data_IF_176698192594
#
_entry.id   IF_176698192594
#
_cell.length_a   1.000
_cell.length_b   1.000
_cell.length_c   1.000
_cell.angle_alpha   90.00
_cell.angle_beta   90.00
_cell.angle_gamma   90.00
#
_symmetry.space_group_name_H-M   'P 1'
#
loop_
_entity.id
_entity.type
_entity.pdbx_description
1 polymer ?
#
# COMPACT_ATOMS: atom_id res chain seq x y z
N UNK A 1 15.10 6.46 2.51
CA UNK A 1 13.76 6.43 3.25
C UNK A 1 14.48 7.41 4.67
N UNK A 2 13.49 8.37 5.30
CA UNK A 2 13.53 8.93 6.85
C UNK A 2 12.84 8.01 7.59
N UNK A 3 13.77 7.42 8.59
CA UNK A 3 12.99 6.79 9.15
C UNK A 3 12.49 6.74 10.67
N UNK A 4 11.33 7.30 10.54
CA UNK A 4 10.62 8.54 11.45
C UNK A 4 10.41 7.56 12.85
N UNK A 5 10.40 7.70 13.55
CA UNK A 5 10.27 7.54 15.03
C UNK A 5 9.21 7.19 16.02
N UNK A 6 8.14 6.97 15.18
CA UNK A 6 7.15 6.87 15.56
C UNK A 6 6.43 5.26 15.06
N UNK A 7 7.50 4.69 13.99
CA UNK A 7 6.70 3.53 13.44
C UNK A 7 6.05 3.33 12.41
N UNK A 8 6.52 4.91 11.76
CA UNK A 8 5.63 5.01 10.48
C UNK A 8 6.59 5.47 9.47
N UNK A 9 6.67 4.46 8.18
CA UNK A 9 7.69 4.89 7.31
C UNK A 9 6.32 5.32 5.80
N UNK A 10 7.27 6.56 5.91
CA UNK A 10 6.83 7.16 4.44
C UNK A 10 7.27 6.90 3.16
N UNK A 11 7.20 6.49 1.69
CA UNK A 11 7.49 6.21 0.79
C UNK A 11 6.73 6.76 -0.53
N UNK A 12 7.50 7.50 -1.63
CA UNK A 12 6.97 7.56 -2.80
C UNK A 12 7.43 7.06 -3.70
N UNK A 13 6.35 5.95 -4.60
CA UNK A 13 7.09 4.92 -5.87
C UNK A 13 6.35 5.33 -7.14
N UNK A 14 7.21 5.69 -8.14
CA UNK A 14 6.85 5.70 -9.36
C UNK A 14 6.68 4.39 -10.03
N UNK A 15 5.50 3.26 -10.75
CA UNK A 15 5.40 2.84 -11.33
C UNK A 15 4.74 3.23 -12.88
N UNK A 16 5.39 2.87 -13.78
CA UNK A 16 4.75 2.19 -15.19
C UNK A 16 4.29 0.84 -15.23
N UNK A 17 3.23 0.64 -15.84
CA UNK A 17 2.49 -0.31 -15.89
C UNK A 17 2.54 -1.39 -17.48
N UNK A 18 3.60 -1.63 -18.33
CA UNK A 18 2.74 -2.30 -19.42
C UNK A 18 1.41 -3.11 -19.70
N UNK A 19 0.96 -2.33 -20.60
CA UNK A 19 -0.46 -2.80 -21.30
C UNK A 19 -0.59 -3.52 -22.47
N UNK A 20 -0.95 -4.68 -23.13
CA UNK A 20 -1.00 -4.92 -24.27
C UNK A 20 -1.60 -3.75 -25.50
N UNK A 21 -1.39 -3.84 -26.74
CA UNK A 21 -1.92 -3.14 -27.15
C UNK A 21 -3.03 -3.38 -27.40
N UNK A 22 -4.13 -2.42 -27.91
CA UNK A 22 -4.22 -1.04 -28.17
C UNK A 22 -3.94 0.01 -27.17
N UNK A 23 -3.63 0.02 -25.80
CA UNK A 23 -3.98 0.37 -24.82
C UNK A 23 -2.45 0.85 -24.82
N UNK A 24 -2.84 2.55 -24.31
CA UNK A 24 -1.50 3.52 -23.79
C UNK A 24 -0.88 2.76 -22.64
N UNK A 25 0.49 2.81 -22.33
CA UNK A 25 0.35 2.74 -20.52
C UNK A 25 0.09 3.03 -20.01
N UNK A 26 -0.03 2.66 -18.13
CA UNK A 26 -0.07 3.23 -17.12
C UNK A 26 0.67 3.50 -16.06
N UNK A 27 0.59 4.95 -15.83
CA UNK A 27 1.65 4.95 -14.51
C UNK A 27 0.92 5.39 -13.63
N UNK A 28 1.34 5.58 -12.23
CA UNK A 28 0.95 6.06 -11.13
C UNK A 28 2.35 6.35 -10.69
N UNK A 29 1.68 7.64 -9.42
CA UNK A 29 2.54 7.97 -8.21
C UNK A 29 2.16 7.43 -7.05
N UNK A 30 2.37 6.46 -6.60
CA UNK A 30 1.90 6.03 -5.29
C UNK A 30 2.56 6.47 -3.81
N UNK A 31 2.10 6.87 -2.74
CA UNK A 31 2.37 7.14 -1.80
C UNK A 31 1.94 5.90 -0.83
N UNK A 32 3.20 5.39 -0.37
CA UNK A 32 2.65 4.30 0.62
C UNK A 32 2.90 5.06 2.14
N UNK A 33 2.54 4.61 3.38
CA UNK A 33 2.30 4.87 4.42
C UNK A 33 2.89 3.48 5.37
N UNK A 34 4.08 2.77 5.49
CA UNK A 34 3.89 1.60 6.12
C UNK A 34 3.40 2.03 7.82
N UNK A 35 3.37 1.23 8.81
CA UNK A 35 2.70 1.43 9.90
C UNK A 35 3.31 -0.45 10.54
N UNK A 36 4.39 -0.10 11.07
CA UNK A 36 4.33 -1.34 12.47
C UNK A 36 3.16 -0.95 13.14
N UNK A 37 2.25 -2.11 13.38
CA UNK A 37 0.98 -2.20 14.19
C UNK A 37 1.26 -3.89 14.82
N UNK A 38 2.23 -4.08 14.86
CA UNK A 38 2.58 -5.75 15.67
C UNK A 38 2.08 -5.90 16.86
N UNK A 39 2.18 -4.58 18.20
CA UNK A 39 1.76 -5.11 19.15
C UNK A 39 0.50 -4.82 19.10
N UNK A 40 -0.32 -3.65 18.29
CA UNK A 40 -1.75 -3.75 18.44
C UNK A 40 -2.83 -4.48 17.49
N UNK A 41 -2.00 -4.60 16.26
CA UNK A 41 -3.28 -5.34 15.90
C UNK A 41 -2.41 -6.84 15.44
N UNK A 42 -1.21 -7.15 15.82
CA UNK A 42 -0.40 -8.36 15.29
C UNK A 42 -0.20 -8.22 13.75
N UNK A 43 -0.08 -7.09 13.00
CA UNK A 43 0.62 -6.78 11.91
C UNK A 43 0.77 -5.69 11.40
N UNK A 44 1.93 -5.47 10.18
CA UNK A 44 2.66 -4.92 9.32
C UNK A 44 1.61 -4.57 8.67
N UNK A 45 0.96 -2.91 8.40
CA UNK A 45 0.24 -2.52 7.44
C UNK A 45 1.05 -1.37 6.41
N UNK A 46 0.81 -1.37 5.24
CA UNK A 46 0.80 -0.50 4.29
C UNK A 46 -0.16 -0.37 3.57
N UNK A 47 -0.25 1.36 3.92
CA UNK A 47 -1.53 1.74 3.25
C UNK A 47 -1.03 2.30 1.70
N UNK A 48 -2.11 2.40 0.94
CA UNK A 48 -0.95 2.74 -0.36
C UNK A 48 -2.76 3.68 -1.09
N UNK A 49 -2.32 4.90 -1.99
CA UNK A 49 -2.48 5.99 -2.70
C UNK A 49 -1.71 6.39 -3.46
N UNK A 50 -2.98 6.70 -4.78
CA UNK A 50 -2.65 8.38 -5.98
C UNK A 50 -1.72 9.35 -5.26
N UNK A 51 -0.42 9.70 -5.70
CA UNK A 51 -0.35 11.04 -5.35
C UNK A 51 -1.01 12.30 -5.77
N UNK A 52 -1.93 11.94 -7.14
CA UNK A 52 -2.41 12.94 -7.71
C UNK A 52 -4.34 13.09 -7.55
N UNK A 53 -4.45 11.94 -6.61
CA UNK A 53 -6.18 12.02 -6.31
C UNK A 53 -7.14 13.24 -5.78
N UNK A 54 -7.08 14.25 -6.74
CA UNK A 54 -8.33 14.97 -6.34
C UNK A 54 -9.08 14.07 -6.62
N UNK A 55 -10.28 13.83 -5.39
CA UNK A 55 -11.76 13.30 -5.50
C UNK A 55 -12.56 13.13 -6.39
N UNK A 56 -12.33 11.69 -6.99
CA UNK A 56 -13.32 11.75 -7.94
C UNK A 56 -14.22 12.51 -8.12
N UNK A 57 -14.62 13.04 -8.81
CA UNK A 57 -16.09 13.80 -9.74
C UNK A 57 -16.56 12.65 -10.15
N UNK A 58 -17.34 11.65 -9.98
CA UNK A 58 -17.67 10.58 -11.04
C UNK A 58 -19.07 11.60 -11.94
N UNK A 59 -19.17 12.83 -11.62
CA UNK A 59 -19.77 13.85 -12.68
C UNK A 59 -19.21 13.64 -13.70
N UNK A 60 -17.92 13.77 -13.86
CA UNK A 60 -16.82 14.28 -14.83
C UNK A 60 -16.93 12.85 -15.98
N UNK A 61 -17.47 11.96 -15.87
CA UNK A 61 -17.03 10.87 -16.53
C UNK A 61 -18.41 10.43 -17.23
N UNK A 62 -19.80 10.93 -16.41
CA UNK A 62 -21.24 11.00 -17.18
C UNK A 62 -21.32 12.55 -18.18
N UNK A 63 -20.56 13.17 -18.77
CA UNK A 63 -20.77 13.87 -19.66
C UNK A 63 -19.57 13.73 -20.63
N UNK A 64 -18.90 12.87 -20.49
CA UNK A 64 -17.77 12.47 -21.55
C UNK A 64 -18.50 11.30 -22.56
N UNK A 65 -19.70 10.64 -22.92
CA UNK A 65 -20.31 9.72 -23.76
C UNK A 65 -20.89 10.39 -24.96
N UNK A 66 -19.62 11.40 -25.20
CA UNK A 66 -20.02 11.77 -26.46
C UNK A 66 -19.02 10.69 -27.65
N UNK A 67 -19.47 10.44 -28.60
CA UNK A 67 -18.49 9.62 -29.58
C UNK A 67 -17.29 10.77 -30.39
N UNK A 68 -16.12 10.18 -29.79
CA UNK A 68 -14.97 11.04 -30.34
C UNK A 68 -13.94 9.61 -30.56
N UNK A 69 -13.76 9.13 -30.92
CA UNK A 69 -12.19 8.48 -31.15
C UNK A 69 -11.64 9.30 -31.49
N UNK A 70 -10.52 9.99 -30.65
CA UNK A 70 -9.73 10.95 -30.75
C UNK A 70 -9.70 12.22 -30.23
N UNK A 71 -8.47 12.16 -29.38
CA UNK A 71 -7.89 12.84 -27.76
C UNK A 71 -8.15 12.78 -27.05
N UNK A 72 -7.42 11.60 -26.44
CA UNK A 72 -7.92 11.39 -24.90
C UNK A 72 -7.32 12.85 -24.24
N UNK A 73 -8.56 13.61 -23.84
CA UNK A 73 -8.02 14.39 -22.98
C UNK A 73 -7.50 14.05 -22.11
N UNK A 74 -5.99 14.05 -21.75
CA UNK A 74 -4.94 13.88 -20.64
C UNK A 74 -5.90 14.80 -19.46
N UNK A 75 -5.79 14.16 -18.31
CA UNK A 75 -6.04 14.98 -17.14
C UNK A 75 -4.67 16.00 -16.61
N UNK A 76 -4.87 17.21 -16.42
CA UNK A 76 -3.40 17.95 -16.08
C UNK A 76 -2.32 16.72 -15.99
N UNK A 77 -1.20 17.27 -16.06
CA UNK A 77 -0.28 16.36 -16.04
C UNK A 77 -0.06 16.44 -14.11
N UNK A 78 -0.24 15.17 -13.36
CA UNK A 78 0.17 14.95 -11.98
C UNK A 78 1.36 15.83 -11.64
N UNK A 79 1.25 16.73 -10.97
CA UNK A 79 2.07 18.06 -10.64
C UNK A 79 2.82 16.91 -9.40
N UNK A 80 3.66 16.14 -9.68
CA UNK A 80 4.58 16.22 -8.41
C UNK A 80 4.60 16.71 -7.22
N UNK A 81 4.94 16.79 -5.97
CA UNK A 81 5.35 17.71 -4.79
C UNK A 81 6.49 18.22 -4.90
N UNK A 82 7.06 19.24 -4.98
CA UNK A 82 7.83 20.10 -6.15
C UNK A 82 9.79 19.54 -4.69
N UNK A 83 9.49 18.66 -3.91
CA UNK A 83 10.47 17.61 -3.76
C UNK A 83 10.85 16.45 -4.20
N UNK A 84 9.85 16.28 -5.35
CA UNK A 84 10.16 14.41 -6.18
C UNK A 84 10.67 15.02 -7.42
N UNK A 85 11.59 14.00 -7.89
CA UNK A 85 12.20 13.96 -9.29
C UNK A 85 10.88 14.07 -10.21
N UNK A 86 11.60 14.58 -11.47
CA UNK A 86 10.74 14.82 -12.83
C UNK A 86 10.34 13.31 -12.65
N UNK A 87 9.27 13.10 -13.56
CA UNK A 87 8.82 12.38 -13.73
C UNK A 87 9.98 11.45 -14.73
N UNK A 88 10.13 9.83 -15.26
CA UNK A 88 11.02 9.60 -16.12
C UNK A 88 10.34 9.46 -17.71
N UNK A 89 11.23 9.29 -18.30
CA UNK A 89 10.69 10.10 -19.87
C UNK A 89 9.53 9.03 -20.55
N UNK A 90 9.73 7.31 -20.01
CA UNK A 90 8.78 6.73 -20.32
C UNK A 90 7.32 6.96 -20.03
N UNK A 91 7.05 7.94 -19.16
CA UNK A 91 6.03 8.12 -18.76
C UNK A 91 4.64 9.10 -19.90
N UNK A 92 5.88 9.24 -20.57
CA UNK A 92 5.63 10.02 -21.93
C UNK A 92 4.22 9.40 -22.60
N UNK A 93 2.87 10.09 -23.04
CA UNK A 93 1.82 9.06 -23.48
C UNK A 93 1.15 8.07 -22.84
N UNK A 94 1.89 7.75 -21.67
CA UNK A 94 1.23 6.84 -20.62
C UNK A 94 0.25 7.83 -20.38
N UNK A 95 -0.82 6.95 -19.64
CA UNK A 95 -2.37 7.55 -19.21
C UNK A 95 -2.14 6.99 -17.01
N UNK A 96 -2.52 7.96 -16.63
CA UNK A 96 -2.23 7.93 -15.13
C UNK A 96 -3.40 7.28 -14.62
N UNK A 97 -3.50 6.46 -13.99
CA UNK A 97 -4.24 5.39 -13.05
C UNK A 97 -4.41 5.65 -11.38
N UNK A 98 -5.57 5.73 -11.13
CA UNK A 98 -5.47 6.02 -9.41
C UNK A 98 -5.62 4.74 -8.68
N UNK A 99 -5.34 4.97 -7.45
CA UNK A 99 -5.57 3.78 -6.38
C UNK A 99 -5.95 4.28 -5.12
N UNK A 100 -7.33 3.88 -5.71
CA UNK A 100 -7.99 4.69 -4.31
C UNK A 100 -7.99 4.32 -2.89
N UNK A 101 -8.22 5.01 -1.84
CA UNK A 101 -8.31 4.46 -0.20
C UNK A 101 -8.89 2.94 0.03
N UNK A 102 -7.99 2.87 0.94
CA UNK A 102 -8.70 1.43 1.25
C UNK A 102 -7.59 0.52 0.66
N UNK A 103 -6.74 0.65 -0.23
CA UNK A 103 -5.32 0.07 -0.82
C UNK A 103 -4.64 0.08 -0.25
N UNK A 104 -4.25 -1.58 0.39
CA UNK A 104 -3.29 -1.75 1.67
C UNK A 104 -2.49 -2.81 1.22
N UNK A 105 -1.32 -3.09 2.10
CA UNK A 105 -0.72 -4.49 2.07
C UNK A 105 -0.79 -4.88 3.64
N UNK A 106 -0.85 -6.18 3.84
CA UNK A 106 -0.88 -6.32 5.30
C UNK A 106 -0.06 -7.89 5.78
N UNK A 107 0.68 -7.71 6.47
CA UNK A 107 1.56 -8.89 6.90
C UNK A 107 1.37 -9.18 7.95
N UNK A 108 0.70 -10.35 8.69
CA UNK A 108 0.41 -10.84 9.93
C UNK A 108 0.98 -11.99 10.27
N UNK A 109 1.91 -12.41 11.25
CA UNK A 109 2.53 -13.40 11.99
C UNK A 109 1.60 -14.38 11.61
N UNK A 110 2.18 -15.99 11.40
CA UNK A 110 1.44 -16.86 11.86
C UNK A 110 2.06 -18.12 12.67
N UNK A 111 1.33 -18.88 13.22
CA UNK A 111 2.35 -19.87 13.84
C UNK A 111 3.34 -20.67 12.82
N UNK A 112 4.42 -21.08 13.20
CA UNK A 112 4.95 -21.84 12.14
C UNK A 112 4.96 -22.88 11.72
N UNK A 113 5.04 -23.39 10.61
CA UNK A 113 5.15 -24.56 10.11
C UNK A 113 5.69 -25.74 11.08
N UNK A 114 4.86 -27.05 10.41
CA UNK A 114 5.60 -28.04 10.97
C UNK A 114 6.87 -28.59 10.95
N UNK A 115 7.46 -27.82 10.09
CA UNK A 115 9.46 -27.75 10.18
C UNK A 115 9.52 -26.68 11.12
N UNK A 116 9.07 -25.99 11.81
CA UNK A 116 9.32 -25.09 12.91
C UNK A 116 9.59 -23.37 12.00
N UNK A 117 9.46 -23.50 10.64
CA UNK A 117 9.75 -22.30 9.74
C UNK A 117 8.63 -21.18 10.31
N UNK A 118 9.06 -20.08 10.64
CA UNK A 118 7.95 -19.05 10.18
C UNK A 118 7.03 -18.64 9.13
N UNK A 119 5.40 -18.29 9.82
CA UNK A 119 4.91 -18.08 8.60
C UNK A 119 4.06 -16.84 8.70
N UNK A 120 4.30 -16.33 7.26
CA UNK A 120 3.66 -14.70 7.34
C UNK A 120 2.31 -15.21 6.62
N UNK A 121 1.60 -14.32 6.89
CA UNK A 121 0.10 -14.54 6.05
C UNK A 121 0.31 -13.10 5.47
N UNK A 122 0.13 -12.53 3.81
CA UNK A 122 0.59 -11.65 3.30
C UNK A 122 -0.91 -11.20 2.73
N UNK A 123 -1.82 -10.44 2.60
CA UNK A 123 -3.22 -9.47 2.48
C UNK A 123 -2.37 -8.81 1.35
N UNK A 124 -3.17 -8.71 0.19
CA UNK A 124 -2.62 -7.40 -0.88
C UNK A 124 -4.68 -7.09 -1.33
N UNK A 125 -4.78 -6.23 -0.99
CA UNK A 125 -5.79 -5.31 -1.61
C UNK A 125 -5.58 -3.55 -1.94
N UNK A 126 -5.98 -3.81 -3.41
CA UNK A 126 -5.39 -2.74 -4.39
C UNK A 126 -6.91 -2.20 -5.04
N UNK A 127 -7.27 -0.92 -4.71
CA UNK A 127 -8.28 -0.14 -5.78
C UNK A 127 -7.96 0.06 -7.01
N UNK A 128 -8.16 0.21 -8.03
CA UNK A 128 -7.16 0.50 -9.34
C UNK A 128 -8.47 1.19 -10.18
N UNK A 129 -8.46 2.04 -10.11
CA UNK A 129 -9.15 2.64 -11.79
C UNK A 129 -8.33 3.14 -12.76
N UNK A 130 -8.18 2.46 -13.59
CA UNK A 130 -7.47 2.58 -15.09
C UNK A 130 -8.05 3.10 -16.12
N UNK A 131 -9.05 3.60 -15.77
CA UNK A 131 -9.70 4.52 -16.52
C UNK A 131 -9.84 3.71 -18.03
N UNK A 132 -10.26 2.85 -18.01
CA UNK A 132 -11.17 1.98 -19.00
C UNK A 132 -12.43 2.14 -19.55
N UNK A 133 -12.83 3.13 -20.63
CA UNK A 133 -14.23 3.16 -20.60
C UNK A 133 -15.18 2.07 -21.52
N UNK A 134 -14.31 0.77 -21.14
CA UNK A 134 -14.83 -0.37 -21.36
C UNK A 134 -14.02 -1.38 -21.03
N UNK A 135 -14.15 -2.05 -19.78
CA UNK A 135 -12.79 -3.28 -19.87
C UNK A 135 -13.02 -4.65 -21.19
N UNK A 136 -12.47 -4.80 -21.66
CA UNK A 136 -12.31 -6.05 -22.57
C UNK A 136 -12.17 -7.26 -22.13
N UNK A 137 -12.26 -8.48 -22.52
CA UNK A 137 -12.68 -9.54 -21.92
C UNK A 137 -10.82 -9.97 -21.52
N UNK A 138 -10.45 -9.60 -22.95
CA UNK A 138 -9.18 -10.38 -22.66
C UNK A 138 -7.88 -9.28 -21.72
N UNK A 139 -8.23 -8.30 -21.77
CA UNK A 139 -7.73 -7.45 -20.26
C UNK A 139 -7.92 -8.34 -18.75
N UNK A 140 -8.85 -8.84 -18.71
CA UNK A 140 -9.43 -9.41 -17.38
C UNK A 140 -8.57 -10.60 -17.79
N UNK A 141 -8.49 -11.60 -18.80
CA UNK A 141 -8.09 -12.81 -19.06
C UNK A 141 -6.51 -12.41 -19.17
N UNK A 142 -5.80 -11.70 -19.46
CA UNK A 142 -4.36 -11.27 -18.94
C UNK A 142 -4.12 -10.79 -17.36
N UNK A 143 -5.05 -10.40 -16.80
CA UNK A 143 -4.84 -9.86 -15.54
C UNK A 143 -5.12 -11.52 -14.99
N UNK A 144 -6.05 -12.14 -14.74
CA UNK A 144 -5.90 -13.31 -14.36
C UNK A 144 -5.13 -14.37 -14.26
N UNK A 145 -4.77 -14.62 -15.50
CA UNK A 145 -3.79 -15.83 -16.29
C UNK A 145 -2.43 -15.46 -16.10
N UNK A 146 -2.07 -14.05 -16.31
CA UNK A 146 -0.90 -13.74 -16.77
C UNK A 146 0.15 -12.72 -15.48
N UNK A 147 -0.42 -11.67 -15.04
CA UNK A 147 -0.41 -10.34 -14.10
C UNK A 147 -0.66 -11.20 -12.80
N UNK A 148 -1.61 -11.83 -12.47
CA UNK A 148 -1.45 -12.20 -11.43
C UNK A 148 -0.59 -13.35 -10.49
N UNK A 149 -0.52 -14.60 -10.98
CA UNK A 149 0.44 -15.14 -11.16
C UNK A 149 1.85 -15.16 -11.06
N UNK A 150 2.19 -13.75 -11.97
CA UNK A 150 3.41 -13.03 -11.84
C UNK A 150 3.71 -12.68 -10.33
N UNK A 151 2.68 -11.69 -10.09
CA UNK A 151 2.90 -11.02 -8.63
C UNK A 151 2.73 -11.81 -7.74
N UNK A 152 2.05 -12.54 -8.06
CA UNK A 152 1.88 -14.26 -6.82
C UNK A 152 3.71 -14.57 -6.28
N UNK A 153 4.27 -14.60 -7.56
CA UNK A 153 5.47 -15.44 -8.29
C UNK A 153 6.66 -14.44 -7.24
N UNK A 154 6.65 -12.91 -7.66
CA UNK A 154 7.38 -12.13 -7.22
C UNK A 154 7.29 -11.74 -5.39
N UNK A 155 5.73 -12.04 -4.62
CA UNK A 155 5.54 -11.55 -3.26
C UNK A 155 5.80 -13.02 -2.61
N UNK A 156 6.36 -14.51 -3.21
CA UNK A 156 6.79 -15.59 -2.73
C UNK A 156 8.11 -15.47 -2.77
N UNK A 157 8.90 -14.66 -3.78
CA UNK A 157 10.32 -14.51 -4.09
C UNK A 157 11.25 -13.83 -3.34
N UNK A 158 10.08 -12.30 -2.88
CA UNK A 158 10.30 -11.19 -1.75
C UNK A 158 10.58 -11.81 -0.48
N UNK A 159 9.44 -12.70 -0.49
CA UNK A 159 9.03 -13.25 1.33
C UNK A 159 9.92 -14.15 1.60
N UNK A 160 11.01 -15.49 0.71
CA UNK A 160 11.63 -16.32 0.66
C UNK A 160 13.15 -15.68 0.59
N UNK A 161 13.06 -14.36 0.52
CA UNK A 161 14.53 -13.93 0.37
C UNK A 161 14.70 -13.20 1.97
N UNK A 162 13.57 -13.15 2.45
CA UNK A 162 13.64 -12.37 4.30
C UNK A 162 13.66 -13.79 4.67
N UNK A 163 13.68 -14.92 4.24
CA UNK A 163 13.77 -16.02 5.26
C UNK A 163 15.30 -16.61 4.96
N UNK A 164 16.37 -16.07 4.68
CA UNK A 164 17.97 -16.43 4.25
C UNK A 164 18.82 -15.81 5.62
N UNK A 165 19.87 -16.41 5.80
CA UNK A 165 20.74 -15.56 6.75
C UNK A 165 20.80 -14.39 6.63
N UNK A 166 21.06 -13.83 5.36
CA UNK A 166 21.10 -12.37 5.30
C UNK A 166 20.10 -11.18 5.73
N UNK A 167 19.80 -12.30 6.09
CA UNK A 167 17.93 -11.18 7.66
C UNK A 167 19.03 -11.47 8.41
N UNK A 168 19.40 -12.35 8.88
CA UNK A 168 20.41 -12.32 10.06
C UNK A 168 21.46 -10.91 10.03
N UNK A 169 21.72 -10.82 8.46
CA UNK A 169 23.01 -9.36 8.68
C UNK A 169 22.16 -8.16 9.32
N UNK A 170 21.14 -8.14 8.63
CA UNK A 170 19.92 -7.10 8.68
C UNK A 170 19.54 -7.02 10.11
N UNK A 171 19.18 -7.86 10.81
CA UNK A 171 19.24 -7.45 12.21
C UNK A 171 20.63 -7.60 13.38
N UNK A 172 21.47 -8.20 12.98
CA UNK A 172 22.76 -7.68 13.21
C UNK A 172 23.12 -6.09 12.94
N UNK A 173 23.15 -5.68 11.94
CA UNK A 173 23.09 -4.40 11.14
C UNK A 173 22.37 -3.51 12.57
N UNK A 174 21.28 -3.77 12.65
CA UNK A 174 20.23 -2.97 13.81
C UNK A 174 20.57 -2.81 14.77
N UNK A 175 21.00 -4.41 15.27
CA UNK A 175 21.63 -4.65 16.83
C UNK A 175 23.13 -3.43 17.03
N UNK A 176 23.78 -3.80 15.96
CA UNK A 176 25.47 -3.48 15.77
C UNK A 176 25.50 -1.93 15.40
N UNK A 177 24.44 -0.95 14.77
CA UNK A 177 24.10 0.22 15.00
C UNK A 177 24.39 1.25 16.30
N UNK A 178 25.10 2.09 16.10
CA UNK A 178 25.24 3.04 16.79
C UNK A 178 23.48 3.43 17.38
N UNK A 179 22.72 3.67 16.32
CA UNK A 179 21.57 4.27 16.21
C UNK A 179 20.65 3.62 17.32
N UNK A 180 20.99 1.74 17.96
CA UNK A 180 20.27 1.08 18.75
C UNK A 180 19.63 1.70 19.84
N UNK A 181 19.96 3.13 20.33
CA UNK A 181 19.35 3.87 20.86
C UNK A 181 18.41 4.66 20.54
N UNK A 182 18.09 4.88 19.09
CA UNK A 182 17.08 5.53 18.53
C UNK A 182 16.01 3.99 18.00
N UNK A 183 16.29 2.74 17.42
CA UNK A 183 15.57 2.16 17.46
C UNK A 183 14.70 1.54 18.93
N UNK A 184 15.77 1.72 20.38
CA UNK A 184 15.03 1.12 21.58
C UNK A 184 14.53 2.39 21.99
N UNK A 185 14.42 3.69 21.26
CA UNK A 185 13.48 4.90 21.85
C UNK A 185 12.04 4.66 21.36
N UNK A 186 12.10 4.19 19.61
CA UNK A 186 11.38 4.11 18.84
C UNK A 186 10.16 2.72 19.46
N UNK A 187 10.94 1.73 19.89
CA UNK A 187 9.87 0.26 20.70
C UNK A 187 9.58 0.71 22.08
N UNK A 188 10.17 1.71 22.73
CA UNK A 188 9.53 2.20 24.12
C UNK A 188 8.28 3.06 23.87
N UNK A 189 8.20 4.13 22.85
CA UNK A 189 7.60 4.96 22.17
C UNK A 189 6.65 4.45 21.96
N UNK A 190 6.44 3.13 20.93
CA UNK A 190 5.51 2.50 20.59
C UNK A 190 5.19 1.92 21.81
N UNK A 191 5.64 1.10 22.45
CA UNK A 191 5.00 0.26 23.95
C UNK A 191 4.25 0.93 24.82
N UNK A 192 5.03 2.09 25.16
CA UNK A 192 4.18 3.27 25.97
C UNK A 192 2.91 3.80 25.13
N UNK A 193 3.03 4.16 24.22
CA UNK A 193 1.48 4.51 23.39
C UNK A 193 0.09 3.79 23.41
N UNK A 194 1.04 2.26 22.59
CA UNK A 194 0.21 1.23 22.32
C UNK A 194 -0.50 0.85 24.08
N UNK A 195 0.15 1.14 24.92
CA UNK A 195 -0.58 0.42 26.37
C UNK A 195 -1.18 1.78 26.31
N UNK A 196 -1.30 3.09 26.58
CA UNK A 196 -2.04 4.24 26.52
C UNK A 196 -3.46 4.23 25.63
N UNK A 197 -3.73 3.93 24.23
CA UNK A 197 -4.78 3.53 23.60
C UNK A 197 -5.31 2.32 24.09
N UNK A 198 -4.75 1.40 24.76
CA UNK A 198 -5.22 -0.21 24.94
C UNK A 198 -6.10 0.63 26.38
N UNK A 199 -5.63 1.28 27.52
CA UNK A 199 -6.11 1.98 28.64
C UNK A 199 -7.34 2.45 28.30
N UNK A 200 -7.18 3.45 27.16
CA UNK A 200 -8.53 4.14 26.60
C UNK A 200 -9.47 3.66 26.29
N UNK A 201 -8.83 2.70 25.58
CA UNK A 201 -10.15 1.67 24.74
C UNK A 201 -11.15 0.89 26.15
N UNK A 202 -10.71 0.48 26.73
CA UNK A 202 -11.34 -0.14 27.75
C UNK A 202 -11.77 0.96 28.51
N UNK A 203 -11.25 2.42 29.02
CA UNK A 203 -12.54 3.06 29.56
C UNK A 203 -13.63 3.51 28.47
N UNK A 204 -13.49 3.39 27.53
CA UNK A 204 -14.83 4.03 26.13
C UNK A 204 -16.01 2.57 26.67
N UNK A 205 -15.50 1.76 26.52
CA UNK A 205 -16.13 0.49 26.75
C UNK A 205 -16.85 -0.11 27.87
N UNK A 206 -16.10 0.53 28.93
CA UNK A 206 -16.57 0.81 30.29
C UNK A 206 -17.80 1.34 30.40
N UNK A 207 -17.86 2.74 29.92
CA UNK A 207 -19.03 3.78 29.74
C UNK A 207 -20.14 3.30 28.80
N UNK A 208 -20.51 1.92 28.12
CA UNK A 208 -21.36 1.88 27.29
C UNK A 208 -22.82 1.73 28.39
N UNK A 209 -23.19 2.87 28.91
CA UNK A 209 -24.59 2.82 29.52
C UNK A 209 -25.17 1.75 29.25
N UNK A 210 -25.85 0.42 30.09
CA UNK A 210 -27.04 -0.01 30.32
C UNK A 210 -28.07 0.35 29.69
N UNK A 211 -28.62 0.28 28.40
CA UNK A 211 -30.06 0.62 28.11
C UNK A 211 -30.99 0.39 29.50
N UNK A 212 -31.46 0.97 29.75
CA UNK A 212 -32.71 0.84 31.08
C UNK A 212 -33.62 0.61 29.66
N UNK A 213 -33.94 -0.56 30.01
CA UNK A 213 -35.27 -0.83 29.09
C UNK A 213 -36.53 -1.18 30.31
N UNK A 214 -37.41 -0.08 30.46
CA UNK A 214 -38.67 0.14 30.65
C UNK A 214 -39.65 -0.63 30.27
N UNK A 215 -40.57 -0.80 31.22
CA UNK A 215 -41.70 -1.76 31.18
C UNK A 215 -42.26 -1.01 29.92
#
# INVERSE_FOLDING_TARGET
>A
SVLCPTGVSRAIHYYNQWVPWPFAHRDVILHSHGVDALDELGALVIMLRAAGGGQPSSQQYAQQGGSHAGDAQGGAPVQLPGDVAPLPAESKGSVSVDVHEGSCLTFVPKAPGADGVPLIESTIMVHVDPYFPRVPTFIIDFVLRILAPFIYRQVVAITSAFDTDKYAIFRQRIDDSPTTPLYDLVKRRFAAHSAQKFASSLEADGNGAVPNGAD
#
